data_IF_154315295196
#
_entry.id   IF_154315295196
#
_cell.length_a   1.000
_cell.length_b   1.000
_cell.length_c   1.000
_cell.angle_alpha   90.00
_cell.angle_beta   90.00
_cell.angle_gamma   90.00
#
_symmetry.space_group_name_H-M   'P 1'
#
loop_
_entity.id
_entity.type
_entity.pdbx_description
1 polymer ?
#
# COMPACT_ATOMS: atom_id res chain seq x y z
N UNK A 1 40.62 57.13 -26.46
CA UNK A 1 39.65 56.98 -25.16
C UNK A 1 38.37 56.57 -25.50
N UNK A 2 38.31 55.55 -25.06
CA UNK A 2 36.56 54.74 -24.82
C UNK A 2 35.92 54.85 -23.27
N UNK A 3 34.93 55.24 -23.03
CA UNK A 3 33.92 54.88 -21.68
C UNK A 3 32.53 54.50 -21.83
N UNK A 4 32.49 53.42 -20.97
CA UNK A 4 31.07 53.22 -20.17
C UNK A 4 30.34 52.28 -21.36
N UNK A 5 30.26 50.98 -20.68
CA UNK A 5 29.23 50.23 -20.02
C UNK A 5 27.74 50.41 -20.05
N UNK A 6 26.98 49.04 -20.44
CA UNK A 6 27.19 48.10 -19.28
C UNK A 6 25.86 46.92 -19.78
N UNK A 7 25.51 45.88 -19.33
CA UNK A 7 24.65 44.79 -19.05
C UNK A 7 24.79 43.71 -20.04
N UNK A 8 24.71 42.41 -19.43
CA UNK A 8 24.33 41.43 -18.22
C UNK A 8 23.54 40.52 -19.02
N UNK A 9 23.84 39.28 -19.79
CA UNK A 9 22.93 38.18 -19.37
C UNK A 9 23.89 37.01 -18.96
N UNK A 10 23.21 36.73 -17.81
CA UNK A 10 23.66 35.81 -17.12
C UNK A 10 23.05 34.34 -17.68
N UNK A 11 24.44 33.34 -18.33
CA UNK A 11 23.93 32.21 -18.70
C UNK A 11 23.92 31.20 -17.61
N UNK A 12 22.78 30.82 -17.32
CA UNK A 12 22.41 30.15 -15.76
C UNK A 12 23.09 28.46 -16.18
N UNK A 13 23.86 27.69 -14.90
CA UNK A 13 24.39 26.61 -15.05
C UNK A 13 22.98 25.96 -15.03
N UNK A 14 22.70 25.34 -15.97
CA UNK A 14 21.58 24.05 -15.90
C UNK A 14 21.58 23.02 -14.88
N UNK A 15 21.12 22.94 -13.50
CA UNK A 15 21.20 22.04 -12.46
C UNK A 15 20.36 20.48 -12.83
N UNK A 16 21.68 19.68 -12.07
CA UNK A 16 21.43 18.21 -12.77
C UNK A 16 20.06 17.90 -13.04
N UNK A 17 19.82 16.38 -13.64
CA UNK A 17 18.98 15.42 -13.51
C UNK A 17 19.43 14.04 -13.38
N UNK A 18 19.33 14.18 -11.99
CA UNK A 18 19.72 13.20 -11.22
C UNK A 18 18.32 12.56 -10.95
N UNK A 19 18.43 11.87 -12.34
CA UNK A 19 17.19 10.86 -12.21
C UNK A 19 18.10 9.78 -11.32
N UNK A 20 17.46 9.75 -10.44
CA UNK A 20 17.55 8.58 -8.78
C UNK A 20 16.47 7.69 -9.75
N UNK A 21 17.21 6.32 -9.94
CA UNK A 21 16.42 5.16 -10.23
C UNK A 21 16.22 4.49 -8.81
N UNK A 22 14.91 5.31 -8.12
CA UNK A 22 14.17 4.56 -7.02
C UNK A 22 13.74 3.23 -7.51
N UNK A 23 13.48 2.56 -8.64
CA UNK A 23 13.22 1.62 -9.44
C UNK A 23 13.27 0.37 -8.81
N UNK A 24 14.47 0.41 -8.70
CA UNK A 24 15.00 -1.20 -8.27
C UNK A 24 15.22 -2.06 -7.11
N UNK A 25 14.38 -1.15 -6.03
CA UNK A 25 14.09 -1.96 -4.91
C UNK A 25 12.69 -2.27 -4.66
N UNK A 26 11.81 -1.49 -5.21
CA UNK A 26 10.33 -1.95 -5.64
C UNK A 26 10.09 -3.02 -6.55
N UNK A 27 10.96 -2.98 -7.93
CA UNK A 27 10.85 -4.31 -8.22
C UNK A 27 11.38 -5.74 -7.86
N UNK A 28 12.28 -5.61 -6.84
CA UNK A 28 12.62 -6.91 -6.36
C UNK A 28 11.76 -7.60 -4.76
N UNK A 29 10.84 -6.77 -5.02
CA UNK A 29 9.47 -6.78 -3.91
C UNK A 29 8.37 -8.23 -4.75
N UNK A 30 8.79 -8.33 -5.85
CA UNK A 30 7.57 -9.05 -6.67
C UNK A 30 7.01 -10.21 -6.15
N UNK A 31 7.75 -11.11 -5.19
CA UNK A 31 6.96 -11.80 -4.38
C UNK A 31 6.70 -12.35 -3.04
N UNK A 32 5.71 -11.07 -2.39
CA UNK A 32 5.47 -11.03 -1.32
C UNK A 32 4.23 -11.68 -1.45
N UNK A 33 3.44 -12.14 -0.81
CA UNK A 33 1.88 -12.48 -0.22
C UNK A 33 1.75 -11.69 1.08
N UNK A 34 0.53 -10.73 0.62
CA UNK A 34 0.42 -10.02 1.99
C UNK A 34 -1.03 -10.44 2.24
N UNK A 35 -1.18 -10.92 3.42
CA UNK A 35 -2.34 -11.44 4.34
C UNK A 35 -2.79 -9.87 5.19
N UNK A 36 -3.88 -9.19 4.64
CA UNK A 36 -4.38 -7.85 5.31
C UNK A 36 -5.70 -7.96 5.93
N UNK A 37 -5.63 -7.13 6.99
CA UNK A 37 -6.99 -6.63 7.56
C UNK A 37 -7.34 -5.55 7.30
N UNK A 38 -8.96 -5.11 6.75
CA UNK A 38 -9.67 -4.11 6.65
C UNK A 38 -10.81 -3.35 7.55
N UNK A 39 -10.74 -2.38 8.22
CA UNK A 39 -12.04 -1.86 8.39
C UNK A 39 -12.48 -1.08 7.94
N UNK A 40 -13.74 -1.17 8.30
CA UNK A 40 -14.94 -0.22 7.65
C UNK A 40 -14.96 1.32 8.29
N UNK A 41 -14.39 1.94 7.74
CA UNK A 41 -15.13 3.32 7.89
C UNK A 41 -16.46 3.52 8.91
N UNK A 42 -17.24 3.08 8.15
CA UNK A 42 -18.81 3.56 8.54
C UNK A 42 -18.92 2.64 10.09
N UNK A 43 -18.00 1.64 10.10
CA UNK A 43 -18.15 0.91 11.52
C UNK A 43 -16.37 0.03 12.08
N UNK A 44 -15.86 0.60 12.64
CA UNK A 44 -14.30 -0.02 13.18
C UNK A 44 -14.61 -1.30 13.66
N UNK A 45 -16.18 -1.74 14.37
CA UNK A 45 -15.95 -3.11 14.67
C UNK A 45 -16.44 -4.35 13.22
N UNK A 46 -16.16 -3.78 12.50
CA UNK A 46 -16.18 -4.59 10.66
C UNK A 46 -14.84 -4.89 10.44
N UNK A 47 -14.88 -6.20 10.78
CA UNK A 47 -13.40 -6.20 9.83
C UNK A 47 -13.45 -7.23 8.77
N UNK A 48 -12.24 -7.13 8.05
CA UNK A 48 -12.37 -7.78 6.67
C UNK A 48 -11.13 -8.51 6.69
N UNK A 49 -10.74 -9.83 6.66
CA UNK A 49 -9.11 -10.64 6.42
C UNK A 49 -8.74 -11.07 4.76
N UNK A 50 -8.54 -11.26 4.23
CA UNK A 50 -7.70 -11.60 3.40
C UNK A 50 -6.26 -11.48 2.77
N UNK A 51 -5.78 -12.27 1.61
CA UNK A 51 -5.21 -11.96 1.10
C UNK A 51 -4.63 -11.82 -0.49
N UNK A 52 -4.00 -10.55 -0.48
CA UNK A 52 -3.68 -10.50 -1.99
C UNK A 52 -1.61 -10.30 -2.37
N UNK A 53 -1.35 -10.26 -3.38
CA UNK A 53 -0.13 -9.50 -4.34
C UNK A 53 -0.38 -8.63 -4.14
N UNK A 54 -0.88 -7.41 -4.11
CA UNK A 54 -1.29 -6.49 -4.45
C UNK A 54 -2.30 -5.71 -3.91
N UNK A 55 -1.94 -5.25 -2.86
CA UNK A 55 -2.76 -4.51 -1.50
C UNK A 55 -3.75 -3.15 -2.37
N UNK A 56 -3.23 -2.52 -3.08
CA UNK A 56 -3.79 -1.15 -4.26
C UNK A 56 -5.03 -1.49 -4.89
N UNK A 57 -4.46 -2.56 -5.51
CA UNK A 57 -5.48 -3.13 -6.58
C UNK A 57 -6.42 -3.60 -5.72
N UNK A 58 -6.74 -4.88 -4.18
CA UNK A 58 -7.31 -5.05 -3.94
C UNK A 58 -8.53 -3.98 -3.06
N UNK A 59 -7.36 -2.77 -2.30
CA UNK A 59 -8.63 -1.77 -1.80
C UNK A 59 -9.30 -1.48 -2.37
N UNK A 60 -9.21 -0.78 -3.53
CA UNK A 60 -9.64 -0.40 -5.27
C UNK A 60 -11.20 -1.18 -5.21
N UNK A 61 -10.72 -2.33 -5.30
CA UNK A 61 -12.00 -3.25 -5.44
C UNK A 61 -12.43 -3.41 -4.56
N UNK A 62 -12.37 -3.53 -3.55
CA UNK A 62 -13.16 -3.22 -1.93
C UNK A 62 -14.34 -2.29 -2.07
N UNK A 63 -13.16 -0.84 -2.05
CA UNK A 63 -14.24 0.23 -2.23
C UNK A 63 -14.95 0.56 -3.52
N UNK A 64 -14.88 -0.21 -4.47
CA UNK A 64 -15.83 -0.02 -6.17
C UNK A 64 -17.05 -0.84 -5.27
N UNK A 65 -17.54 -1.73 -4.48
CA UNK A 65 -17.83 -2.67 -4.19
C UNK A 65 -17.75 -4.07 -4.89
N UNK A 66 -17.26 -4.35 -5.56
CA UNK A 66 -17.06 -5.08 -6.97
C UNK A 66 -17.01 -6.85 -6.04
N UNK A 67 -16.91 -6.72 -4.31
CA UNK A 67 -17.32 -8.14 -3.85
C UNK A 67 -18.37 -7.72 -3.03
N UNK A 68 -19.45 -8.43 -3.22
CA UNK A 68 -20.82 -8.55 -2.84
C UNK A 68 -20.99 -8.56 -1.18
N UNK A 69 -19.86 -9.28 -0.74
CA UNK A 69 -19.81 -9.53 0.82
C UNK A 69 -18.90 -8.40 1.81
N UNK A 70 -18.06 -7.39 1.09
CA UNK A 70 -17.79 -6.53 1.79
C UNK A 70 -18.54 -4.89 1.14
N UNK A 71 -19.42 -5.01 0.02
CA UNK A 71 -19.97 -3.86 -0.66
C UNK A 71 -20.68 -3.21 0.16
N UNK A 72 -21.24 -3.53 1.26
CA UNK A 72 -22.24 -2.89 2.10
C UNK A 72 -21.45 -2.41 3.18
N UNK A 73 -20.21 -2.30 3.76
CA UNK A 73 -19.52 -1.71 4.87
C UNK A 73 -18.36 -0.80 4.06
N UNK A 74 -18.37 -0.07 2.91
CA UNK A 74 -17.60 0.79 2.31
C UNK A 74 -17.68 1.56 3.08
N UNK A 75 -16.67 2.87 3.26
CA UNK A 75 -15.49 2.80 2.64
C UNK A 75 -14.45 2.05 3.34
N UNK A 76 -13.83 0.98 3.05
CA UNK A 76 -12.64 0.24 4.12
C UNK A 76 -11.28 0.93 3.61
N UNK A 77 -10.31 0.84 4.86
CA UNK A 77 -9.01 1.28 4.94
C UNK A 77 -8.11 0.01 5.46
N UNK A 78 -6.98 0.00 5.11
CA UNK A 78 -5.63 -1.19 5.31
C UNK A 78 -5.63 -0.85 6.54
N UNK A 79 -5.66 -1.64 8.05
CA UNK A 79 -5.40 -1.26 9.51
C UNK A 79 -4.39 -2.02 9.41
N UNK A 80 -4.32 -3.15 9.15
CA UNK A 80 -2.69 -3.96 8.95
C UNK A 80 -2.32 -5.14 7.45
N UNK A 81 -1.10 -4.56 7.39
CA UNK A 81 -0.73 -5.81 6.46
C UNK A 81 0.76 -6.46 7.09
N UNK A 82 0.69 -7.78 6.09
CA UNK A 82 1.94 -8.52 6.82
C UNK A 82 2.13 -9.08 5.85
N UNK A 83 3.55 -8.84 5.54
CA UNK A 83 3.97 -9.49 4.42
C UNK A 83 5.03 -10.93 4.30
N UNK A 84 4.40 -12.11 3.33
CA UNK A 84 4.98 -13.29 3.35
C UNK A 84 5.80 -13.53 2.59
N UNK A 85 7.31 -14.00 2.21
CA UNK A 85 7.78 -14.40 1.29
C UNK A 85 7.52 -16.11 0.94
N UNK A 86 7.24 -16.54 1.58
CA UNK A 86 6.60 -17.90 1.12
C UNK A 86 4.79 -17.72 0.80
N UNK A 87 4.38 -18.37 0.08
CA UNK A 87 2.89 -18.28 0.03
C UNK A 87 2.07 -19.16 0.94
N UNK A 88 2.70 -20.56 1.39
CA UNK A 88 2.05 -21.36 2.24
C UNK A 88 1.56 -20.76 3.55
N UNK A 89 2.88 -20.20 3.84
CA UNK A 89 2.78 -19.34 4.90
C UNK A 89 1.71 -18.19 5.25
N UNK A 90 1.79 -17.62 4.14
CA UNK A 90 0.31 -16.48 4.19
C UNK A 90 -0.37 -16.78 3.78
N UNK A 91 -1.08 -18.34 2.99
CA UNK A 91 -2.20 -18.95 3.64
C UNK A 91 -2.56 -19.37 5.10
N UNK A 92 -1.77 -20.33 5.43
CA UNK A 92 -1.40 -20.53 7.46
C UNK A 92 -1.61 -19.80 7.68
N UNK A 93 -1.23 -18.47 7.56
CA UNK A 93 -1.17 -16.97 8.68
C UNK A 93 -3.60 -16.82 8.15
N UNK A 94 -3.71 -16.80 7.06
CA UNK A 94 -4.91 -16.07 6.70
C UNK A 94 -5.57 -17.03 7.49
N UNK A 95 -6.13 -18.20 7.21
CA UNK A 95 -6.44 -19.60 7.97
C UNK A 95 -6.51 -19.16 9.40
N UNK A 96 -5.57 -19.34 9.79
CA UNK A 96 -5.60 -18.85 11.23
C UNK A 96 -6.24 -17.48 11.57
N UNK A 97 -5.85 -16.77 11.41
CA UNK A 97 -6.63 -15.03 11.27
C UNK A 97 -8.47 -15.33 11.21
N UNK A 98 -8.63 -16.06 10.38
CA UNK A 98 -10.23 -16.34 10.16
C UNK A 98 -10.51 -17.77 10.80
N UNK A 99 -9.73 -18.37 11.61
CA UNK A 99 -10.23 -18.98 13.01
C UNK A 99 -10.85 -18.26 14.20
N UNK A 100 -11.78 -19.06 15.06
CA UNK A 100 -12.18 -18.43 16.20
C UNK A 100 -11.42 -17.34 17.24
N UNK A 101 -10.07 -18.68 17.63
CA UNK A 101 -8.72 -17.76 18.12
C UNK A 101 -8.07 -17.08 17.58
N UNK A 102 -8.13 -16.78 16.15
CA UNK A 102 -7.58 -16.24 15.30
C UNK A 102 -8.29 -14.26 14.96
N UNK A 103 -9.35 -14.68 15.56
CA UNK A 103 -10.62 -13.44 15.48
C UNK A 103 -10.72 -12.44 16.70
N UNK A 104 -10.27 -13.41 18.32
CA UNK A 104 -10.25 -12.70 18.98
C UNK A 104 -9.22 -12.17 19.10
N UNK A 105 -7.82 -13.07 18.38
CA UNK A 105 -6.19 -12.61 18.43
C UNK A 105 -6.14 -10.84 17.45
N UNK A 106 -7.15 -11.18 16.38
CA UNK A 106 -6.87 -9.98 15.67
C UNK A 106 -7.26 -8.30 16.74
N UNK A 107 -8.43 -9.08 17.10
CA UNK A 107 -9.21 -7.74 18.24
C UNK A 107 -8.52 -7.18 18.52
N UNK A 108 -7.50 -7.82 19.37
CA UNK A 108 -6.86 -7.48 20.56
C UNK A 108 -5.40 -7.11 20.38
N UNK A 109 -5.15 -6.92 19.00
CA UNK A 109 -3.77 -6.58 18.72
C UNK A 109 -3.53 -5.96 17.22
N UNK A 110 -4.87 -5.43 16.72
CA UNK A 110 -5.20 -4.74 15.08
C UNK A 110 -6.32 -3.93 15.67
#
# INVERSE_FOLDING_TARGET
MPRRRNANSREHPKAGSLFRSKATAWQAMKNFHYVYILVSDADPDVHYTGMTQDLESRLRKHNKGDCSHTSKNRPWNIETAVAFSSKEKAIDFEKYLKSSSGREFARRHF
#
